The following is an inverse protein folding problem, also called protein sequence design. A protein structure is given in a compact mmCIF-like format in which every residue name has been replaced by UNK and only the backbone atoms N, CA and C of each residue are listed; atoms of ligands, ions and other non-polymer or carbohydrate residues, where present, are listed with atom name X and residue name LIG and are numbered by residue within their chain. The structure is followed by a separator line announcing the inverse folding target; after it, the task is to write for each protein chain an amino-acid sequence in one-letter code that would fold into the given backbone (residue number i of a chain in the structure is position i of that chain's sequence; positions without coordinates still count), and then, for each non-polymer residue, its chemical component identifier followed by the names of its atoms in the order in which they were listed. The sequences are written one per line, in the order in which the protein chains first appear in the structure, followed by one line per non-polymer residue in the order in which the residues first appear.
data_IF_822115810737
#
_entry.id   IF_822115810737
#
_cell.length_a   1.000
_cell.length_b   1.000
_cell.length_c   1.000
_cell.angle_alpha   90.00
_cell.angle_beta   90.00
_cell.angle_gamma   90.00
#
_symmetry.space_group_name_H-M   'P 1'
#
loop_
_entity.id
_entity.type
_entity.pdbx_description
1 polymer ?
#
# COMPACT_ATOMS: atom_id res chain seq x y z
N UNK A 1 18.39 18.08 -54.25
CA UNK A 1 18.77 16.60 -53.34
C UNK A 1 18.84 16.78 -51.52
N UNK A 2 19.75 17.93 -51.58
CA UNK A 2 20.36 18.79 -49.81
C UNK A 2 19.45 18.17 -48.86
N UNK A 3 17.91 19.07 -49.03
CA UNK A 3 16.94 19.13 -48.17
C UNK A 3 16.49 18.05 -47.60
N UNK A 4 16.30 17.10 -48.84
CA UNK A 4 15.75 15.51 -48.76
C UNK A 4 16.67 14.69 -47.20
N UNK A 5 18.00 14.72 -47.91
CA UNK A 5 18.11 14.33 -47.08
C UNK A 5 18.61 14.78 -45.38
N UNK A 6 18.09 16.31 -44.91
CA UNK A 6 18.02 16.96 -44.25
C UNK A 6 16.67 16.03 -43.01
N UNK A 7 15.62 16.15 -43.92
CA UNK A 7 14.14 15.75 -43.51
C UNK A 7 14.51 14.67 -42.71
N UNK A 8 15.11 13.52 -43.47
CA UNK A 8 15.39 12.13 -42.83
C UNK A 8 16.06 11.84 -41.99
N UNK A 9 16.89 12.86 -41.63
CA UNK A 9 17.79 12.80 -40.30
C UNK A 9 17.07 13.28 -39.18
N UNK A 10 16.28 14.47 -39.36
CA UNK A 10 15.76 15.15 -38.42
C UNK A 10 14.59 13.73 -38.05
N UNK A 11 13.87 13.16 -38.85
CA UNK A 11 12.67 11.85 -38.73
C UNK A 11 13.88 10.93 -38.10
N UNK A 12 14.38 10.48 -38.53
CA UNK A 12 15.58 9.23 -37.52
C UNK A 12 15.76 9.88 -36.12
N UNK A 13 16.21 10.79 -35.87
CA UNK A 13 16.26 11.65 -34.08
C UNK A 13 15.18 11.48 -33.47
N UNK A 14 13.89 11.95 -34.05
CA UNK A 14 12.69 11.84 -33.23
C UNK A 14 12.37 9.96 -33.44
N UNK A 15 12.44 9.41 -34.25
CA UNK A 15 12.40 8.07 -34.47
C UNK A 15 12.72 7.90 -33.01
N UNK A 16 14.47 7.67 -32.83
CA UNK A 16 15.27 7.44 -31.22
C UNK A 16 14.76 7.79 -30.17
N UNK A 17 14.58 9.40 -30.22
CA UNK A 17 14.26 9.79 -28.93
C UNK A 17 13.09 9.02 -28.23
N UNK A 18 12.05 8.67 -29.28
CA UNK A 18 10.45 8.22 -28.75
C UNK A 18 10.97 6.60 -28.35
N UNK A 19 11.95 6.28 -29.01
CA UNK A 19 11.70 4.17 -28.32
C UNK A 19 12.65 4.78 -27.17
N UNK A 20 13.79 5.47 -26.64
CA UNK A 20 14.65 5.51 -25.20
C UNK A 20 13.38 6.05 -24.65
N UNK A 21 12.42 7.18 -24.80
CA UNK A 21 11.62 7.53 -23.48
C UNK A 21 10.68 6.71 -23.04
N UNK A 22 10.23 5.86 -24.36
CA UNK A 22 8.99 4.35 -24.06
C UNK A 22 9.75 3.64 -23.05
N UNK A 23 10.87 3.37 -23.69
CA UNK A 23 11.86 2.50 -23.02
C UNK A 23 12.27 2.92 -21.26
N UNK A 24 12.44 3.48 -20.89
CA UNK A 24 12.57 4.31 -19.46
C UNK A 24 11.27 4.09 -18.63
N UNK A 25 9.68 5.22 -19.38
CA UNK A 25 8.42 4.77 -18.71
C UNK A 25 8.39 3.10 -18.42
N UNK A 26 8.94 2.44 -19.32
CA UNK A 26 8.57 0.69 -19.54
C UNK A 26 9.35 0.46 -17.81
N UNK A 27 10.55 1.06 -18.00
CA UNK A 27 11.27 0.32 -16.65
C UNK A 27 10.92 1.23 -15.26
N UNK A 28 10.02 2.11 -15.54
CA UNK A 28 9.67 3.25 -14.15
C UNK A 28 8.58 2.35 -13.62
N UNK A 29 7.76 1.38 -14.58
CA UNK A 29 6.52 1.22 -14.24
C UNK A 29 6.65 -0.36 -14.12
N UNK A 30 7.34 -0.39 -14.31
CA UNK A 30 7.41 -2.58 -13.58
C UNK A 30 8.58 -2.32 -12.04
N UNK A 31 8.71 -1.22 -11.28
CA UNK A 31 8.56 -1.24 -10.01
C UNK A 31 7.42 -0.36 -9.26
N UNK A 32 5.75 -1.54 -10.16
CA UNK A 32 4.71 -1.26 -9.07
C UNK A 32 4.92 -2.86 -8.85
N UNK A 33 5.91 -2.73 -7.37
CA UNK A 33 5.69 -3.58 -6.29
C UNK A 33 4.33 -4.47 -5.83
N UNK A 34 4.91 -5.60 -6.69
CA UNK A 34 3.14 -6.98 -6.23
C UNK A 34 2.93 -6.85 -4.71
N UNK A 35 1.66 -5.83 -4.24
CA UNK A 35 1.90 -5.90 -2.85
C UNK A 35 2.00 -7.41 -2.70
N UNK A 36 2.03 -7.67 -1.42
CA UNK A 36 2.68 -8.72 0.10
C UNK A 36 1.49 -9.34 -0.49
N UNK A 37 1.30 -11.29 -0.54
CA UNK A 37 0.20 -11.56 -0.03
C UNK A 37 0.11 -11.88 1.61
N UNK A 38 -0.77 -11.98 2.34
CA UNK A 38 -0.58 -11.89 3.53
C UNK A 38 -0.29 -13.17 4.24
N UNK A 39 0.87 -13.59 4.89
CA UNK A 39 1.12 -14.94 6.02
C UNK A 39 0.47 -14.54 7.13
N UNK A 40 0.55 -16.06 7.63
CA UNK A 40 0.60 -15.95 9.13
C UNK A 40 1.59 -15.26 10.23
N UNK A 41 2.57 -14.91 9.64
CA UNK A 41 3.98 -14.58 10.17
C UNK A 41 3.72 -13.08 10.26
N UNK A 42 3.40 -12.41 8.64
CA UNK A 42 2.85 -11.01 8.97
C UNK A 42 1.13 -10.70 9.80
N UNK A 43 0.76 -11.41 10.02
CA UNK A 43 -0.47 -11.26 11.15
C UNK A 43 -0.21 -11.96 12.57
N UNK A 44 0.43 -12.29 12.67
CA UNK A 44 1.42 -12.48 14.12
C UNK A 44 2.18 -11.48 14.43
N UNK A 45 2.92 -11.61 13.36
CA UNK A 45 3.81 -10.01 14.17
C UNK A 45 2.95 -8.48 14.18
N UNK A 46 1.57 -8.31 13.91
CA UNK A 46 0.84 -7.11 13.98
C UNK A 46 1.09 -7.29 15.13
N UNK A 47 1.39 -6.19 15.76
CA UNK A 47 1.50 -5.15 17.28
C UNK A 47 0.33 -4.48 17.24
N UNK A 48 -1.13 -4.98 18.09
CA UNK A 48 -2.33 -3.91 18.45
C UNK A 48 -1.79 -2.86 18.76
N UNK A 49 -2.37 -1.90 19.36
CA UNK A 49 -2.16 -0.72 20.13
C UNK A 49 -2.56 -0.88 21.57
N UNK A 50 -3.30 -1.81 21.87
CA UNK A 50 -3.55 -2.91 23.12
C UNK A 50 -2.49 -3.07 24.02
N UNK A 51 -1.15 -3.34 23.00
CA UNK A 51 0.29 -3.64 24.27
C UNK A 51 0.84 -2.27 24.16
N UNK A 52 0.20 -0.96 23.91
CA UNK A 52 1.02 0.27 24.56
C UNK A 52 0.45 0.93 25.54
N UNK A 53 1.38 1.31 26.06
CA UNK A 53 1.18 2.24 27.35
C UNK A 53 0.88 3.65 27.34
N UNK A 54 -0.41 3.81 27.56
CA UNK A 54 -1.22 4.91 27.67
C UNK A 54 -0.14 6.14 27.96
N UNK A 55 0.73 5.75 29.28
CA UNK A 55 1.67 7.67 29.40
C UNK A 55 3.15 6.97 28.86
N UNK A 56 3.61 6.80 27.17
CA UNK A 56 4.51 6.90 26.39
C UNK A 56 3.87 7.52 25.59
N UNK A 57 4.37 8.73 24.52
CA UNK A 57 4.69 9.52 23.51
C UNK A 57 4.73 8.06 22.73
N UNK A 58 3.42 8.37 21.83
CA UNK A 58 3.74 7.79 20.29
C UNK A 58 4.83 7.92 19.71
N UNK A 59 5.62 6.77 19.63
CA UNK A 59 6.90 6.60 18.63
C UNK A 59 6.73 6.65 17.65
N UNK A 60 7.44 7.16 16.39
CA UNK A 60 7.35 7.18 14.92
C UNK A 60 6.97 5.66 14.07
N UNK A 61 7.17 4.73 14.57
CA UNK A 61 7.23 3.42 14.50
C UNK A 61 5.16 3.28 14.54
N UNK A 62 4.51 3.84 15.71
CA UNK A 62 3.35 3.76 15.74
C UNK A 62 2.41 4.88 15.09
N UNK A 63 3.08 5.93 14.51
CA UNK A 63 2.14 6.43 13.67
C UNK A 63 2.47 6.23 12.05
N UNK A 64 1.02 5.48 11.91
CA UNK A 64 0.42 4.79 10.87
C UNK A 64 0.74 3.84 11.01
N UNK A 65 0.52 2.50 11.36
CA UNK A 65 0.37 1.55 10.91
C UNK A 65 -0.87 0.74 9.95
N UNK A 66 -1.39 1.80 9.61
CA UNK A 66 -2.51 1.91 8.55
C UNK A 66 -1.37 1.70 6.73
N UNK A 67 -1.12 2.91 7.19
CA UNK A 67 -0.18 3.25 5.78
C UNK A 67 1.16 2.35 5.67
N UNK A 68 1.16 1.92 6.87
CA UNK A 68 2.65 0.37 6.16
C UNK A 68 1.75 -0.64 5.77
N UNK A 69 0.93 -0.83 6.37
CA UNK A 69 0.26 -2.22 6.31
C UNK A 69 -0.22 -1.89 4.83
N UNK A 70 -0.87 -1.29 4.04
CA UNK A 70 -0.79 -1.10 2.84
C UNK A 70 0.01 -0.82 1.90
N UNK A 71 1.05 -0.12 2.53
CA UNK A 71 2.19 -0.40 1.78
C UNK A 71 2.83 -1.18 1.37
N UNK A 72 2.84 -2.12 2.35
CA UNK A 72 3.64 -3.74 2.21
C UNK A 72 2.08 -4.87 1.82
N UNK A 73 1.09 -5.02 2.07
CA UNK A 73 0.02 -5.73 1.73
C UNK A 73 -0.85 -5.28 0.57
N UNK A 74 -0.68 -4.30 0.02
CA UNK A 74 -2.37 -3.29 -0.51
C UNK A 74 -3.09 -3.11 -0.26
N UNK A 75 -4.13 -2.17 -0.71
CA UNK A 75 -4.89 -1.18 -0.43
C UNK A 75 -5.70 -2.72 0.17
N UNK A 76 -6.91 -2.07 1.66
CA UNK A 76 -7.99 -3.17 1.92
C UNK A 76 -8.52 -3.39 1.03
N UNK A 77 -9.26 -4.73 0.87
CA UNK A 77 -10.53 -4.80 -0.40
C UNK A 77 -11.46 -4.63 -0.07
N UNK A 78 -11.88 -3.96 1.36
CA UNK A 78 -12.86 -3.38 1.81
C UNK A 78 -12.50 -2.59 3.02
N UNK A 79 -12.84 -1.03 3.41
CA UNK A 79 -12.72 -0.01 4.27
C UNK A 79 -13.97 0.56 4.36
N UNK A 80 -14.40 0.80 5.67
CA UNK A 80 -15.35 1.37 6.30
C UNK A 80 -14.91 2.15 7.52
N UNK A 81 -15.56 4.00 7.56
CA UNK A 81 -15.04 4.39 8.68
C UNK A 81 -16.16 5.13 9.94
N UNK A 82 -16.36 4.70 10.53
CA UNK A 82 -17.20 5.30 11.97
C UNK A 82 -16.53 5.93 13.00
N UNK A 83 -17.59 6.82 13.14
CA UNK A 83 -17.09 7.59 14.29
C UNK A 83 -17.96 7.51 15.62
N UNK A 84 -17.38 7.01 16.95
CA UNK A 84 -17.86 6.64 17.71
C UNK A 84 -17.31 7.23 18.68
N UNK A 85 -18.15 8.73 19.21
CA UNK A 85 -18.18 9.36 20.28
C UNK A 85 -17.06 10.38 19.83
N UNK A 86 -15.79 10.79 20.98
CA UNK A 86 -14.64 11.41 19.92
C UNK A 86 -13.70 10.91 19.33
N UNK A 87 -14.01 9.17 19.36
CA UNK A 87 -12.83 8.72 18.32
C UNK A 87 -13.30 8.10 17.04
N UNK A 88 -12.86 8.02 16.02
CA UNK A 88 -13.19 7.39 14.30
C UNK A 88 -11.99 5.69 14.40
N UNK A 89 -13.10 5.42 14.71
CA UNK A 89 -12.84 3.76 14.15
C UNK A 89 -12.19 3.71 12.67
N UNK A 90 -11.49 2.71 12.27
CA UNK A 90 -11.56 2.37 10.45
C UNK A 90 -11.12 0.99 10.47
N UNK A 91 -12.32 0.42 10.14
CA UNK A 91 -12.30 -1.01 9.65
C UNK A 91 -11.98 -1.36 8.49
N UNK A 92 -10.72 -2.13 7.92
CA UNK A 92 -10.26 -2.91 6.94
C UNK A 92 -9.86 -4.17 7.11
N UNK A 93 -10.37 -4.14 5.42
CA UNK A 93 -10.20 -6.06 5.55
C UNK A 93 -9.47 -6.15 4.11
N UNK A 94 -8.68 -7.51 4.41
CA UNK A 94 -7.70 -8.02 2.92
C UNK A 94 -8.14 -9.35 3.20
N UNK A 95 -8.30 -9.61 1.56
CA UNK A 95 -8.94 -11.13 1.13
C UNK A 95 -7.55 -11.86 0.29
N UNK A 96 -6.40 -11.26 0.43
CA UNK A 96 -4.96 -11.26 -0.78
C UNK A 96 -4.05 -12.70 0.57
N UNK A 97 -4.71 -13.50 0.94
CA UNK A 97 -4.21 -14.86 2.08
C UNK A 97 -3.32 -15.46 1.26
N UNK A 98 -2.24 -15.93 1.40
CA UNK A 98 -0.99 -16.93 0.89
C UNK A 98 -1.92 -18.13 1.09
N UNK A 99 -2.36 -18.75 0.30
CA UNK A 99 -2.85 -20.63 0.44
C UNK A 99 -4.32 -20.03 1.01
N UNK A 100 -4.79 -19.36 1.62
CA UNK A 100 -6.29 -19.48 1.74
C UNK A 100 -7.07 -18.51 0.90
N UNK A 101 -7.46 -18.81 0.11
CA UNK A 101 -8.78 -18.50 -1.44
C UNK A 101 -9.84 -18.04 -0.94
N UNK A 102 -10.69 -18.09 0.49
CA UNK A 102 -11.48 -17.86 1.49
C UNK A 102 -11.21 -16.86 2.47
N UNK A 103 -9.83 -16.92 2.67
CA UNK A 103 -9.35 -16.07 4.45
C UNK A 103 -9.28 -14.88 4.49
N UNK A 104 -9.91 -14.40 5.35
CA UNK A 104 -10.04 -12.93 5.90
C UNK A 104 -9.27 -12.17 6.70
N UNK A 105 -8.52 -11.11 6.49
CA UNK A 105 -7.98 -10.50 7.54
C UNK A 105 -8.99 -8.95 7.71
N UNK A 106 -9.68 -9.38 9.19
CA UNK A 106 -10.09 -7.97 9.48
C UNK A 106 -8.92 -6.89 11.12
N UNK A 107 -9.21 -6.07 10.44
CA UNK A 107 -8.27 -5.02 11.25
C UNK A 107 -8.72 -4.03 11.54
N UNK A 108 -9.11 -3.40 12.65
CA UNK A 108 -9.83 -2.23 13.07
C UNK A 108 -8.64 -1.24 13.37
N UNK A 109 -8.63 -0.05 13.20
CA UNK A 109 -7.93 1.35 13.63
C UNK A 109 -8.78 1.86 13.96
N UNK A 110 -8.03 2.64 14.91
CA UNK A 110 -8.30 4.20 15.66
C UNK A 110 -7.69 5.36 15.23
N UNK A 111 -8.56 6.52 14.93
CA UNK A 111 -7.59 7.98 14.98
C UNK A 111 -8.51 8.43 13.23
N UNK A 112 -8.55 10.02 13.71
CA UNK A 112 -8.90 10.61 12.95
C UNK A 112 -8.66 10.89 11.33
N UNK A 113 -7.64 10.32 11.44
CA UNK A 113 -6.69 10.67 9.86
C UNK A 113 -5.93 8.91 9.66
N UNK A 114 -5.57 8.84 8.16
CA UNK A 114 -5.26 7.78 7.59
C UNK A 114 -3.68 8.10 8.55
N UNK A 115 -2.68 8.52 8.56
CA UNK A 115 -1.40 9.39 9.26
C UNK A 115 -1.23 8.59 10.48
N UNK A 116 -2.64 8.87 11.48
CA UNK A 116 -2.52 8.19 12.87
C UNK A 116 -3.69 7.28 13.13
N UNK A 117 -3.61 6.30 12.23
CA UNK A 117 -4.51 5.72 12.51
C UNK A 117 -3.87 3.96 13.02
N UNK A 118 -4.02 3.87 14.96
CA UNK A 118 -3.16 2.77 15.32
C UNK A 118 -4.24 1.59 14.90
N UNK A 119 -3.72 0.55 15.23
CA UNK A 119 -4.20 -0.59 15.28
C UNK A 119 -4.80 -1.20 16.56
N UNK A 120 -6.17 -1.02 16.81
CA UNK A 120 -6.96 -1.43 17.91
C UNK A 120 -6.87 -2.68 18.09
N UNK A 121 -7.53 -3.60 17.20
CA UNK A 121 -7.99 -4.50 17.41
C UNK A 121 -7.71 -5.52 15.64
N UNK A 122 -7.15 -6.86 15.94
CA UNK A 122 -7.05 -7.68 14.84
C UNK A 122 -8.06 -8.86 14.72
N UNK A 123 -7.73 -9.75 13.58
CA UNK A 123 -9.34 -10.75 13.89
C UNK A 123 -8.52 -11.76 11.90
N UNK A 124 -8.57 -12.50 12.16
CA UNK A 124 -8.74 -13.42 11.41
C UNK A 124 -9.61 -14.36 11.12
N UNK A 125 -9.72 -15.15 9.70
CA UNK A 125 -10.68 -16.41 9.50
C UNK A 125 -10.05 -17.91 10.13
N UNK A 126 -8.52 -17.75 9.88
CA UNK A 126 -8.07 -18.70 9.28
C UNK A 126 -6.68 -18.47 11.03
N UNK A 127 -6.55 -17.68 11.21
CA UNK A 127 -5.51 -17.47 12.17
C UNK A 127 -6.19 -16.81 13.61
#
# INVERSE_FOLDING_TARGET
MKKVASMFLVLLVLCFGITYFIKDSKINENVQKKSKAWTEKDYKELIAGESLDSNKPYTSNQVSMYLNIVHEHGKPDSKSREKKGNITETTAIWINLINHSNGKIKLIFEGERDENLLLSKKTSTVW
#
